data_IF_979545121007
#
_entry.id   IF_979545121007
#
_cell.length_a   1.000
_cell.length_b   1.000
_cell.length_c   1.000
_cell.angle_alpha   90.00
_cell.angle_beta   90.00
_cell.angle_gamma   90.00
#
_symmetry.space_group_name_H-M   'P 1'
#
loop_
_entity.id
_entity.type
_entity.pdbx_description
1 polymer ?
#
# COMPACT_ATOMS: atom_id res chain seq x y z
N UNK A 1 7.42 -9.35 -10.21
CA UNK A 1 7.36 -7.82 -10.53
C UNK A 1 7.43 -7.25 -11.48
N UNK A 2 6.12 -6.59 -11.92
CA UNK A 2 6.17 -5.73 -13.33
C UNK A 2 7.59 -5.14 -13.38
N UNK A 3 8.51 -4.40 -14.21
CA UNK A 3 9.41 -3.80 -14.17
C UNK A 3 9.52 -2.65 -14.15
N UNK A 4 8.45 -2.06 -14.40
CA UNK A 4 8.61 -0.06 -14.83
C UNK A 4 7.51 -0.11 -13.65
N UNK A 5 7.25 1.43 -13.83
CA UNK A 5 6.22 2.10 -13.06
C UNK A 5 5.20 2.20 -13.22
N UNK A 6 5.25 2.16 -14.69
CA UNK A 6 4.34 2.31 -15.48
C UNK A 6 3.36 0.65 -15.26
N UNK A 7 3.91 -0.04 -15.37
CA UNK A 7 3.38 -1.50 -15.85
C UNK A 7 2.61 -1.94 -14.39
N UNK A 8 3.26 -1.27 -12.94
CA UNK A 8 2.52 -1.66 -11.73
C UNK A 8 1.40 -0.81 -11.69
N UNK A 9 1.25 0.32 -12.12
CA UNK A 9 0.16 0.85 -12.10
C UNK A 9 -0.77 0.56 -13.14
N UNK A 10 -0.66 -0.21 -13.94
CA UNK A 10 -1.50 -1.13 -14.59
C UNK A 10 -2.01 -2.16 -14.32
N UNK A 11 -0.80 -3.20 -13.44
CA UNK A 11 -1.48 -4.15 -12.75
C UNK A 11 -2.27 -3.73 -11.28
N UNK A 12 -2.06 -2.38 -10.91
CA UNK A 12 -3.23 -2.31 -9.92
C UNK A 12 -4.59 -1.52 -10.22
N UNK A 13 -4.54 -1.51 -11.66
CA UNK A 13 -5.82 -0.49 -11.59
C UNK A 13 -7.34 -1.35 -11.39
N UNK A 14 -7.26 -2.42 -11.49
CA UNK A 14 -8.47 -3.42 -11.92
C UNK A 14 -8.80 -3.51 -9.93
N UNK A 15 -7.66 -3.63 -9.52
CA UNK A 15 -7.94 -3.69 -7.92
C UNK A 15 -8.30 -2.00 -6.98
N UNK A 16 -7.76 -1.23 -7.65
CA UNK A 16 -8.48 0.73 -7.86
C UNK A 16 -9.45 0.81 -7.82
N UNK A 17 -9.65 0.42 -8.90
CA UNK A 17 -11.52 0.72 -9.31
C UNK A 17 -12.54 -0.05 -8.70
N UNK A 18 -12.28 -1.07 -8.05
CA UNK A 18 -12.79 -2.01 -7.25
C UNK A 18 -12.96 -1.77 -5.89
N UNK A 19 -12.13 -1.14 -5.38
CA UNK A 19 -12.43 -0.60 -3.93
C UNK A 19 -11.99 0.73 -4.19
N UNK A 20 -12.21 2.04 -4.64
CA UNK A 20 -12.69 3.26 -4.62
C UNK A 20 -13.02 3.87 -5.85
N UNK A 21 -13.80 3.14 -6.59
CA UNK A 21 -14.74 3.56 -7.31
C UNK A 21 -14.16 4.96 -8.03
N UNK A 22 -14.76 5.78 -8.39
CA UNK A 22 -14.55 7.39 -8.84
C UNK A 22 -13.25 7.90 -7.95
N UNK A 23 -12.82 7.46 -6.71
CA UNK A 23 -11.54 7.65 -6.69
C UNK A 23 -10.33 6.66 -7.12
N UNK A 24 -10.13 6.27 -7.78
CA UNK A 24 -9.41 4.75 -8.60
C UNK A 24 -7.87 5.58 -8.63
N UNK A 25 -8.37 6.60 -9.37
CA UNK A 25 -6.90 7.33 -9.95
C UNK A 25 -6.60 8.43 -8.48
N UNK A 26 -6.53 8.75 -7.78
CA UNK A 26 -6.13 9.19 -6.59
C UNK A 26 -5.39 8.36 -5.47
N UNK A 27 -5.55 6.60 -5.66
CA UNK A 27 -5.62 5.83 -5.15
C UNK A 27 -4.15 5.00 -5.72
N UNK A 28 -3.98 5.65 -7.42
CA UNK A 28 -2.77 4.83 -8.10
C UNK A 28 -2.31 5.93 -7.63
N UNK A 29 -2.49 7.28 -8.04
CA UNK A 29 -1.18 8.27 -7.64
C UNK A 29 -0.44 8.28 -5.99
N UNK A 30 -1.52 7.96 -5.13
CA UNK A 30 -0.70 7.50 -4.12
C UNK A 30 0.13 6.36 -3.91
N UNK A 31 -0.23 5.47 -4.12
CA UNK A 31 0.77 4.23 -4.58
C UNK A 31 2.17 4.66 -5.66
N UNK A 32 1.65 5.60 -6.62
CA UNK A 32 2.83 6.18 -7.28
C UNK A 32 3.89 6.82 -6.74
N UNK A 33 3.43 7.89 -5.67
CA UNK A 33 4.19 8.44 -4.57
C UNK A 33 5.06 7.42 -3.91
N UNK A 34 4.38 6.33 -3.57
CA UNK A 34 5.03 5.48 -2.44
C UNK A 34 6.09 4.75 -3.13
N UNK A 35 6.15 4.36 -4.78
CA UNK A 35 7.11 3.91 -5.03
C UNK A 35 8.48 4.97 -5.37
N UNK A 36 7.89 6.06 -5.51
CA UNK A 36 8.75 7.25 -5.67
C UNK A 36 9.41 7.59 -4.70
N UNK A 37 9.07 7.25 -3.22
CA UNK A 37 9.12 7.53 -1.63
C UNK A 37 10.39 5.80 -1.59
N UNK A 38 9.80 5.22 -1.79
CA UNK A 38 10.52 3.88 -1.54
C UNK A 38 12.06 3.28 -2.15
N UNK A 39 11.94 3.75 -3.46
CA UNK A 39 13.69 4.46 -4.60
C UNK A 39 14.15 5.68 -3.40
N UNK A 40 13.97 6.82 -3.14
CA UNK A 40 14.73 7.77 -2.83
C UNK A 40 15.47 7.05 -1.14
N UNK A 41 14.62 6.78 -0.52
CA UNK A 41 14.64 6.04 0.81
C UNK A 41 15.58 4.93 0.82
N UNK A 42 15.58 4.16 0.31
CA UNK A 42 15.32 2.06 0.50
C UNK A 42 16.79 1.67 -0.98
N UNK A 43 16.97 2.78 -2.05
CA UNK A 43 17.52 2.42 -3.25
C UNK A 43 16.75 1.29 -4.22
N UNK A 44 15.74 1.23 -3.60
CA UNK A 44 14.88 -0.11 -4.39
C UNK A 44 13.84 0.38 -5.00
N UNK A 45 13.32 -0.19 -6.41
CA UNK A 45 12.30 0.71 -7.78
C UNK A 45 11.10 0.38 -7.37
N UNK A 46 10.67 0.15 -6.27
CA UNK A 46 9.30 0.08 -5.55
C UNK A 46 9.53 -0.70 -4.27
N UNK A 47 7.91 -0.79 -3.24
CA UNK A 47 8.09 -1.88 -2.12
C UNK A 47 8.25 -3.02 -2.41
N UNK A 48 8.45 -3.63 -1.31
CA UNK A 48 8.04 -5.54 -1.70
C UNK A 48 6.65 -5.80 -1.89
N UNK A 49 6.10 -6.31 -2.49
CA UNK A 49 4.59 -6.83 -2.60
C UNK A 49 4.16 -6.70 -1.40
N UNK A 50 4.66 -7.61 -0.31
CA UNK A 50 4.28 -8.00 1.20
C UNK A 50 3.63 -6.38 1.78
N UNK A 51 4.02 -5.49 1.59
CA UNK A 51 4.00 -4.19 1.90
C UNK A 51 3.20 -3.78 1.46
N UNK A 52 3.03 -3.56 0.09
CA UNK A 52 1.81 -3.06 -1.00
C UNK A 52 0.22 -3.85 -0.51
N UNK A 53 0.42 -5.04 -0.12
CA UNK A 53 -0.43 -5.86 0.38
C UNK A 53 -1.34 -5.24 1.96
N UNK A 54 -0.23 -5.05 2.67
CA UNK A 54 -0.58 -4.42 4.18
C UNK A 54 -1.13 -3.55 3.78
N UNK A 55 -0.65 -2.08 2.89
CA UNK A 55 -1.01 -0.97 2.47
C UNK A 55 -2.44 -1.16 1.82
N UNK A 56 -3.01 -2.17 1.15
CA UNK A 56 -4.06 -2.02 0.42
C UNK A 56 -5.13 -2.52 1.83
N UNK A 57 -4.76 -3.71 2.46
CA UNK A 57 -5.39 -4.24 3.72
C UNK A 57 -5.79 -3.75 4.74
N UNK A 58 -4.78 -2.49 4.96
CA UNK A 58 -5.64 -1.25 5.44
C UNK A 58 -6.15 -0.03 4.72
N UNK A 59 -5.96 0.10 3.24
CA UNK A 59 -6.85 0.99 2.57
C UNK A 59 -8.40 0.46 2.80
N UNK A 60 -8.93 -1.13 2.70
CA UNK A 60 -10.01 -1.20 2.38
C UNK A 60 -11.35 -0.35 1.92
N UNK A 61 -10.28 0.13 0.60
CA UNK A 61 -11.48 0.93 0.08
C UNK A 61 -11.58 2.55 0.61
N UNK A 62 -10.72 2.95 1.63
CA UNK A 62 -10.71 4.29 2.53
C UNK A 62 -9.63 5.03 1.62
N UNK A 63 -9.77 6.05 1.00
CA UNK A 63 -8.57 6.94 0.49
C UNK A 63 -7.22 7.61 1.92
N UNK A 64 -8.63 8.09 2.30
CA UNK A 64 -7.36 8.36 3.81
C UNK A 64 -6.80 7.44 4.44
N UNK A 65 -7.46 5.95 4.77
CA UNK A 65 -6.52 5.09 4.90
C UNK A 65 -5.65 4.66 4.23
N UNK A 66 -5.65 4.84 2.97
CA UNK A 66 -4.90 4.38 1.79
C UNK A 66 -3.52 5.43 2.07
N UNK A 67 -3.75 6.78 1.93
CA UNK A 67 -2.57 7.81 2.50
C UNK A 67 -1.73 7.19 3.34
N UNK A 68 -2.27 7.24 4.83
CA UNK A 68 -2.12 6.90 6.04
C UNK A 68 -0.62 6.02 5.57
N UNK A 69 -1.62 4.82 5.51
CA UNK A 69 -0.88 3.21 4.96
C UNK A 69 0.46 3.50 4.29
N UNK A 70 0.51 4.34 2.96
CA UNK A 70 1.47 5.16 2.20
C UNK A 70 2.43 5.89 3.32
N UNK A 71 2.25 6.33 3.62
CA UNK A 71 3.03 7.39 4.76
C UNK A 71 3.70 6.51 5.82
N UNK A 72 2.95 5.08 6.38
CA UNK A 72 3.45 4.48 7.37
C UNK A 72 4.43 3.43 6.48
N UNK A 73 4.44 2.92 5.07
CA UNK A 73 5.08 2.20 4.76
C UNK A 73 6.37 2.51 4.51
N UNK A 74 6.74 4.43 4.47
CA UNK A 74 7.89 4.83 4.12
C UNK A 74 8.60 5.04 5.51
N UNK A 75 7.90 5.28 6.55
CA UNK A 75 8.48 6.14 7.38
C UNK A 75 9.01 4.75 8.99
N UNK A 76 7.71 3.54 8.65
CA UNK A 76 7.91 2.27 9.41
C UNK A 76 7.09 1.49 8.85
N UNK A 77 7.63 0.40 7.91
CA UNK A 77 6.75 -0.35 7.45
C UNK A 77 6.33 -1.69 8.67
N UNK A 78 7.28 -1.39 9.76
CA UNK A 78 6.72 -3.04 10.72
C UNK A 78 5.01 -2.26 11.67
N UNK A 79 5.09 -0.93 12.01
CA UNK A 79 3.78 -0.56 11.75
C UNK A 79 2.77 -0.78 11.25
N UNK A 80 2.92 -0.63 9.95
CA UNK A 80 2.02 -1.02 8.86
C UNK A 80 1.68 -2.47 8.78
N UNK A 81 2.79 -3.12 8.91
CA UNK A 81 2.56 -4.48 8.99
C UNK A 81 1.36 -4.90 10.22
N UNK A 82 1.69 -4.25 11.35
CA UNK A 82 0.78 -4.38 12.77
C UNK A 82 -0.76 -4.14 12.45
N UNK A 83 -0.60 -3.08 11.19
CA UNK A 83 -1.72 -2.41 11.53
C UNK A 83 -2.55 -3.19 10.08
N UNK A 84 -1.87 -3.65 9.71
CA UNK A 84 -2.86 -4.65 8.34
C UNK A 84 -3.09 -6.40 8.99
N UNK A 85 -2.44 -6.61 10.23
CA UNK A 85 -2.65 -7.68 11.02
C UNK A 85 -3.72 -7.66 12.00
N UNK A 86 -4.22 -6.75 12.28
CA UNK A 86 -5.41 -6.42 12.96
C UNK A 86 -6.30 -6.00 12.11
N UNK A 87 -6.56 -5.72 11.38
CA UNK A 87 -7.49 -5.81 9.94
C UNK A 87 -7.81 -7.40 9.39
N UNK A 88 -6.99 -8.33 9.58
CA UNK A 88 -6.91 -9.82 9.18
C UNK A 88 -7.72 -10.51 9.84
N UNK A 89 -8.70 -10.93 9.82
CA UNK A 89 -9.34 -11.75 10.16
C UNK A 89 -8.86 -12.86 10.76
N UNK A 90 -8.88 -13.15 12.06
CA UNK A 90 -8.14 -14.53 13.05
C UNK A 90 -6.48 -14.39 12.83
N UNK A 91 -6.39 -12.81 13.15
CA UNK A 91 -4.58 -12.82 13.90
C UNK A 91 -5.31 -12.88 15.17
N UNK A 92 -5.18 -14.40 16.19
CA UNK A 92 -5.05 -13.19 17.85
C UNK A 92 -3.96 -12.35 18.45
N UNK A 93 -4.91 -11.47 19.07
CA UNK A 93 -4.10 -10.41 19.88
C UNK A 93 -2.90 -10.75 20.67
N UNK A 94 -2.22 -10.79 20.12
CA UNK A 94 -0.11 -10.92 20.73
C UNK A 94 -0.07 -9.90 21.80
N UNK A 95 -0.27 -10.59 22.86
CA UNK A 95 0.34 -9.63 23.84
C UNK A 95 1.63 -9.07 23.59
N UNK A 96 2.36 -8.15 24.41
CA UNK A 96 3.49 -6.90 24.41
C UNK A 96 4.06 -7.95 24.82
#
# INVERSE_FOLDING_TARGET
>A
MPTSAEARRRARTERARAEFGPRAQAALDALALLDFAWHDCYAEPAPPEQVVEDVWTVASGNLAELIQAVHLAVIDFRDLRLWADRRRPGVPDRPD
#
